data_IF_693544676453
#
_entry.id   IF_693544676453
#
_cell.length_a   1.000
_cell.length_b   1.000
_cell.length_c   1.000
_cell.angle_alpha   90.00
_cell.angle_beta   90.00
_cell.angle_gamma   90.00
#
_symmetry.space_group_name_H-M   'P 1'
#
loop_
_entity.id
_entity.type
_entity.pdbx_description
1 polymer ?
#
# COMPACT_ATOMS: atom_id res chain seq x y z
N UNK A 1 24.27 15.93 -6.50
CA UNK A 1 23.00 16.42 -6.57
C UNK A 1 21.90 15.09 -6.68
N UNK A 2 22.00 14.38 -5.58
CA UNK A 2 21.01 13.23 -5.85
C UNK A 2 19.62 13.60 -5.17
N UNK A 3 18.97 13.76 -5.96
CA UNK A 3 17.55 13.79 -6.87
C UNK A 3 16.73 13.14 -5.92
N UNK A 4 16.46 12.90 -4.62
CA UNK A 4 15.60 12.43 -3.85
C UNK A 4 13.76 12.63 -4.50
N UNK A 5 13.53 12.04 -5.43
CA UNK A 5 12.27 11.75 -5.98
C UNK A 5 11.47 11.43 -4.76
N UNK A 6 11.60 12.86 -4.16
CA UNK A 6 10.43 12.44 -3.15
C UNK A 6 9.08 12.99 -4.38
N UNK A 7 8.55 11.99 -5.00
CA UNK A 7 7.04 12.02 -5.81
C UNK A 7 6.09 11.65 -3.96
N UNK A 8 6.01 13.00 -3.71
CA UNK A 8 5.13 13.18 -2.42
C UNK A 8 3.98 13.15 -2.52
N UNK A 9 2.74 11.48 -3.16
CA UNK A 9 1.75 11.40 -2.92
C UNK A 9 1.40 10.64 -1.76
N UNK A 10 0.85 11.42 -1.25
CA UNK A 10 0.22 11.45 0.06
C UNK A 10 -0.66 10.28 0.34
N UNK A 11 -0.39 8.80 0.46
CA UNK A 11 -1.52 7.92 0.88
C UNK A 11 -2.90 8.06 1.23
N UNK A 12 -4.11 7.64 1.09
CA UNK A 12 -5.26 7.76 2.07
C UNK A 12 -5.41 7.60 3.34
N UNK A 13 -6.14 7.30 4.14
CA UNK A 13 -6.08 6.87 5.27
C UNK A 13 -6.46 5.34 5.88
N UNK A 14 -7.22 5.24 4.58
CA UNK A 14 -7.44 3.81 3.97
C UNK A 14 -6.50 2.94 3.84
N UNK A 15 -5.56 3.40 3.08
CA UNK A 15 -4.27 3.23 2.54
C UNK A 15 -3.34 2.85 3.73
N UNK A 16 -3.36 3.52 4.59
CA UNK A 16 -2.67 3.59 5.86
C UNK A 16 -3.20 2.71 7.00
N UNK A 17 -3.95 2.65 6.75
CA UNK A 17 -4.94 1.36 7.82
C UNK A 17 -4.13 -0.07 7.29
N UNK A 18 -4.38 -0.14 5.75
CA UNK A 18 -4.20 -1.48 5.28
C UNK A 18 -2.52 -1.93 5.37
N UNK A 19 -1.96 -0.89 5.31
CA UNK A 19 -0.17 -0.71 5.64
C UNK A 19 0.30 -0.98 6.52
N UNK A 20 -1.11 -0.55 7.73
CA UNK A 20 -0.16 -0.83 9.20
C UNK A 20 -0.69 -2.23 9.44
N UNK A 21 -1.85 -2.75 9.24
CA UNK A 21 -2.13 -3.75 9.76
C UNK A 21 -1.29 -4.94 9.04
N UNK A 22 -0.71 -4.71 7.72
CA UNK A 22 0.21 -5.71 7.12
C UNK A 22 1.92 -5.58 7.52
N UNK A 23 1.99 -4.49 8.60
CA UNK A 23 3.57 -4.58 9.21
C UNK A 23 4.19 -3.94 7.93
N UNK A 24 3.85 -2.98 6.91
CA UNK A 24 4.31 -2.20 5.78
C UNK A 24 4.44 -1.11 5.58
N UNK A 25 3.61 -0.55 6.96
CA UNK A 25 3.70 1.14 6.80
C UNK A 25 4.74 1.93 7.47
N UNK A 26 5.55 2.63 6.27
CA UNK A 26 6.36 3.35 6.57
C UNK A 26 6.31 4.43 8.07
N UNK A 27 6.43 4.17 9.22
CA UNK A 27 6.32 4.83 10.66
C UNK A 27 6.58 6.27 10.95
N UNK A 28 8.11 6.50 9.88
CA UNK A 28 8.23 7.72 10.26
C UNK A 28 8.01 8.22 9.24
N UNK A 29 7.04 8.21 7.88
CA UNK A 29 6.25 8.98 6.89
C UNK A 29 4.85 9.40 7.50
N UNK A 30 4.45 8.50 8.56
CA UNK A 30 2.95 8.82 8.80
C UNK A 30 2.57 10.02 9.73
N UNK A 31 3.47 10.44 10.22
CA UNK A 31 3.20 12.00 11.02
C UNK A 31 3.41 13.31 10.04
N UNK A 32 3.54 12.76 8.70
CA UNK A 32 3.77 13.84 7.40
C UNK A 32 2.86 13.63 6.70
N UNK A 33 1.95 12.61 6.38
CA UNK A 33 1.21 12.24 6.22
C UNK A 33 0.12 12.87 6.77
N UNK A 34 -0.40 12.32 7.90
CA UNK A 34 -1.33 13.09 9.15
C UNK A 34 -1.03 14.27 9.23
N UNK A 35 0.00 15.20 8.97
CA UNK A 35 -0.33 16.50 8.85
C UNK A 35 -0.74 17.38 7.28
N UNK A 36 -0.73 16.09 6.94
CA UNK A 36 -1.69 16.79 4.96
C UNK A 36 -3.17 16.09 5.21
N UNK A 37 -3.40 14.50 6.02
CA UNK A 37 -4.72 14.44 5.94
C UNK A 37 -5.77 15.82 7.08
N UNK A 38 -4.76 16.69 7.95
CA UNK A 38 -5.52 17.53 8.86
C UNK A 38 -5.48 19.16 7.84
N UNK A 39 -4.68 18.91 6.68
CA UNK A 39 -4.41 20.22 5.82
C UNK A 39 -5.99 19.67 4.72
N UNK A 40 -6.11 19.14 4.24
CA UNK A 40 -7.20 18.13 3.98
C UNK A 40 -9.16 18.39 3.99
N UNK A 41 -8.59 18.48 5.90
CA UNK A 41 -9.72 18.74 6.63
C UNK A 41 -10.24 17.93 6.86
N UNK A 42 -9.76 16.41 7.28
CA UNK A 42 -9.62 15.52 8.31
C UNK A 42 -9.51 15.97 9.30
N UNK A 43 -10.07 16.73 10.31
CA UNK A 43 -9.57 17.32 11.63
C UNK A 43 -10.41 16.48 12.97
N UNK A 44 -9.11 15.65 13.56
CA UNK A 44 -9.26 14.92 14.51
C UNK A 44 -8.16 15.15 15.98
N UNK A 45 -8.24 14.62 17.06
CA UNK A 45 -7.85 14.91 18.21
C UNK A 45 -6.20 14.08 18.20
N UNK A 46 -6.17 12.59 17.86
CA UNK A 46 -5.75 11.78 17.82
C UNK A 46 -4.38 12.21 16.58
N UNK A 47 -4.93 12.56 15.85
CA UNK A 47 -4.74 13.26 14.35
C UNK A 47 -3.64 14.16 14.37
N UNK A 48 -3.90 15.16 14.99
CA UNK A 48 -3.28 16.40 15.67
C UNK A 48 -2.26 16.06 16.22
N UNK A 49 -2.53 14.84 17.25
CA UNK A 49 -1.38 14.77 18.10
C UNK A 49 -0.35 13.55 17.06
N UNK A 50 -0.08 12.85 16.37
CA UNK A 50 -0.15 11.90 15.53
C UNK A 50 0.92 13.15 14.65
N UNK A 51 0.26 13.86 13.94
CA UNK A 51 0.86 14.78 13.19
C UNK A 51 2.09 15.90 14.21
N UNK A 52 1.81 16.30 14.97
CA UNK A 52 3.08 16.31 16.14
C UNK A 52 3.85 15.77 16.57
N UNK A 53 3.62 14.08 16.09
CA UNK A 53 4.98 13.34 16.39
C UNK A 53 6.36 13.77 15.23
N UNK A 54 7.59 13.44 15.89
CA UNK A 54 8.98 13.61 15.33
C UNK A 54 8.35 12.14 14.19
N UNK A 55 9.63 12.04 13.55
CA UNK A 55 9.24 10.36 12.48
C UNK A 55 9.99 9.87 13.27
N UNK A 56 10.44 9.91 14.11
CA UNK A 56 11.76 8.40 15.07
C UNK A 56 10.58 8.05 15.96
N UNK A 57 10.21 8.43 16.27
CA UNK A 57 9.00 7.50 17.47
C UNK A 57 8.20 6.46 16.88
N UNK A 58 9.00 5.57 16.38
CA UNK A 58 8.09 4.38 15.62
C UNK A 58 7.45 4.01 16.18
N UNK A 59 7.06 3.79 17.69
CA UNK A 59 6.87 2.91 19.04
C UNK A 59 5.24 4.09 18.86
N UNK A 60 5.36 5.59 19.53
CA UNK A 60 4.30 6.47 19.57
C UNK A 60 3.44 6.14 18.67
N UNK A 61 3.92 6.26 16.89
CA UNK A 61 3.03 6.04 15.82
C UNK A 61 2.38 4.70 15.38
N UNK A 62 3.01 3.58 16.10
CA UNK A 62 1.82 2.57 16.00
C UNK A 62 1.03 2.53 17.39
N UNK A 63 1.33 3.27 18.20
CA UNK A 63 0.36 3.33 19.06
C UNK A 63 -1.22 4.23 18.73
N UNK A 64 -0.58 5.50 18.33
CA UNK A 64 -1.66 6.73 18.55
C UNK A 64 -2.81 6.23 16.31
N UNK A 65 -1.99 5.61 15.49
CA UNK A 65 -2.28 5.42 14.32
C UNK A 65 -3.89 4.79 14.51
N UNK A 66 -4.01 3.74 15.33
CA UNK A 66 -4.93 2.74 15.23
C UNK A 66 -6.25 3.71 15.74
N UNK A 67 -5.95 4.79 16.99
CA UNK A 67 -6.61 5.84 17.18
C UNK A 67 -7.46 6.98 16.76
N UNK A 68 -6.29 7.70 15.66
CA UNK A 68 -6.50 8.36 14.66
C UNK A 68 -6.91 8.12 13.31
N UNK A 69 -7.26 7.06 12.78
CA UNK A 69 -8.12 5.66 12.44
C UNK A 69 -9.43 5.96 12.46
N UNK A 70 -9.41 5.57 13.61
CA UNK A 70 -10.93 5.32 14.54
C UNK A 70 -11.77 6.65 14.72
N UNK A 71 -11.37 7.26 14.78
CA UNK A 71 -11.40 8.89 14.58
C UNK A 71 -11.66 9.81 13.47
N UNK A 72 -10.82 8.71 13.04
CA UNK A 72 -11.65 9.11 10.95
C UNK A 72 -12.79 8.57 10.67
N UNK A 73 -13.57 7.59 11.31
CA UNK A 73 -14.29 6.54 11.10
C UNK A 73 -13.89 5.65 10.18
N UNK A 74 -12.76 5.21 10.33
CA UNK A 74 -12.21 4.11 8.80
C UNK A 74 -11.94 3.18 10.17
N UNK A 75 -12.35 1.71 10.21
CA UNK A 75 -12.20 0.72 10.63
C UNK A 75 -11.03 -0.11 9.70
N UNK A 76 -9.90 -0.96 10.83
CA UNK A 76 -8.61 -1.35 10.32
C UNK A 76 -9.15 -2.60 9.76
N UNK A 77 -8.59 -2.79 8.88
CA UNK A 77 -8.91 -4.50 8.00
C UNK A 77 -8.98 -5.78 9.57
N UNK A 78 -10.02 -6.40 9.41
CA UNK A 78 -10.36 -7.16 10.27
C UNK A 78 -9.35 -8.80 10.38
N UNK A 79 -8.75 -8.94 8.80
CA UNK A 79 -8.02 -9.85 8.10
C UNK A 79 -7.17 -9.32 7.68
N UNK A 80 -6.01 -10.28 7.50
CA UNK A 80 -4.64 -10.12 6.56
C UNK A 80 -5.07 -10.09 5.33
N UNK A 81 -5.69 -10.87 4.79
CA UNK A 81 -6.36 -11.00 3.27
C UNK A 81 -7.33 -9.48 3.15
N UNK A 82 -7.99 -9.13 4.08
CA UNK A 82 -8.90 -7.74 3.81
C UNK A 82 -8.05 -6.64 3.70
N UNK A 83 -6.64 -6.39 4.56
CA UNK A 83 -5.79 -5.32 4.14
C UNK A 83 -4.77 -5.77 3.00
N UNK A 84 -4.47 -6.97 3.00
CA UNK A 84 -3.72 -7.28 1.21
C UNK A 84 -4.98 -6.65 0.03
N UNK A 85 -6.22 -7.23 0.16
CA UNK A 85 -6.77 -6.91 -0.82
C UNK A 85 -7.14 -4.93 -1.24
N UNK A 86 -7.11 -3.97 -0.04
CA UNK A 86 -7.49 -2.81 0.16
C UNK A 86 -5.37 -2.60 -0.35
N UNK A 87 -4.96 -2.64 -0.18
CA UNK A 87 -3.27 -2.30 -0.85
C UNK A 87 -3.15 -2.59 -2.16
N UNK A 88 -3.90 -4.14 -2.39
CA UNK A 88 -3.53 -4.14 -3.86
C UNK A 88 -4.43 -3.58 -4.62
N UNK A 89 -5.98 -3.43 -4.08
CA UNK A 89 -6.60 -2.43 -4.79
C UNK A 89 -5.96 -1.10 -5.54
N UNK A 90 -5.36 -0.35 -4.33
CA UNK A 90 -4.66 0.80 -4.22
C UNK A 90 -3.50 0.87 -5.17
N UNK A 91 -2.19 -0.29 -5.15
CA UNK A 91 -1.27 -0.87 -6.22
C UNK A 91 -2.02 -0.57 -7.40
N UNK A 92 -2.84 -1.14 -7.73
CA UNK A 92 -3.94 -1.18 -9.44
C UNK A 92 -4.24 0.09 -9.73
N UNK A 93 -4.85 1.03 -9.03
CA UNK A 93 -5.36 2.01 -9.07
C UNK A 93 -4.06 3.18 -9.46
N UNK A 94 -2.90 2.89 -8.64
CA UNK A 94 -2.18 3.96 -9.13
C UNK A 94 -1.25 2.97 -10.44
N UNK A 95 -1.00 1.69 -10.71
CA UNK A 95 -0.35 1.31 -12.19
C UNK A 95 -1.47 1.74 -13.20
N UNK A 96 -2.96 1.54 -13.50
CA UNK A 96 -3.59 1.97 -14.00
C UNK A 96 -4.03 3.63 -14.40
N UNK A 97 -3.15 4.15 -13.49
CA UNK A 97 -3.30 5.67 -13.53
C UNK A 97 -1.88 6.48 -13.81
N UNK A 98 -0.92 5.48 -14.56
CA UNK A 98 0.28 5.54 -14.93
C UNK A 98 1.35 6.35 -13.64
N UNK A 99 0.89 6.16 -12.49
CA UNK A 99 1.55 6.67 -11.02
C UNK A 99 2.19 5.85 -10.93
N UNK A 100 2.13 4.40 -11.04
CA UNK A 100 3.45 3.50 -10.65
C UNK A 100 3.90 2.76 -11.76
N UNK A 101 5.35 1.71 -12.08
CA UNK A 101 5.15 1.46 -13.12
C UNK A 101 5.19 -0.28 -12.71
N UNK A 102 5.13 -1.23 -13.31
CA UNK A 102 4.45 -2.48 -13.38
C UNK A 102 5.72 -3.46 -12.49
N UNK A 103 6.65 -2.97 -12.70
CA UNK A 103 7.51 -3.18 -11.96
C UNK A 103 7.71 -3.23 -11.09
N UNK A 104 7.94 -1.82 -10.07
CA UNK A 104 7.34 -1.51 -8.51
C UNK A 104 6.00 -2.00 -8.38
N UNK A 105 4.98 -2.34 -9.07
CA UNK A 105 4.03 -3.11 -8.48
C UNK A 105 3.91 -4.91 -8.63
N UNK A 106 4.70 -4.86 -9.37
CA UNK A 106 5.26 -6.73 -8.76
C UNK A 106 5.96 -6.43 -7.23
N UNK A 107 6.96 -5.71 -7.11
CA UNK A 107 7.71 -5.57 -5.98
C UNK A 107 6.82 -5.83 -4.67
N UNK A 108 6.33 -4.39 -4.94
CA UNK A 108 5.39 -4.13 -3.76
C UNK A 108 4.22 -5.59 -3.10
N UNK A 109 3.68 -6.27 -4.98
CA UNK A 109 3.04 -7.40 -4.67
C UNK A 109 3.90 -8.83 -3.38
N UNK A 110 5.09 -8.83 -4.15
CA UNK A 110 5.84 -9.72 -3.03
C UNK A 110 6.23 -9.44 -1.60
N UNK A 111 6.38 -7.94 -1.40
CA UNK A 111 6.62 -7.77 -0.46
C UNK A 111 5.44 -7.96 0.54
N UNK A 112 4.45 -7.09 0.15
CA UNK A 112 3.15 -7.85 1.02
C UNK A 112 2.56 -9.34 0.83
N UNK A 113 3.06 -10.05 0.10
CA UNK A 113 2.86 -11.69 -0.03
C UNK A 113 4.12 -12.12 1.27
N UNK A 114 4.90 -11.87 1.62
CA UNK A 114 5.99 -12.15 2.45
C UNK A 114 5.76 -11.85 3.62
N UNK A 115 5.30 -10.45 4.01
CA UNK A 115 4.59 -10.10 5.58
C UNK A 115 3.66 -10.54 5.91
N UNK A 116 2.76 -10.90 4.71
CA UNK A 116 1.27 -12.15 4.94
C UNK A 116 1.91 -13.27 5.31
N UNK A 117 3.19 -13.64 5.31
CA UNK A 117 3.28 -14.90 5.90
C UNK A 117 2.73 -15.66 4.96
N UNK A 118 2.56 -15.60 3.40
CA UNK A 118 2.60 -16.31 2.54
C UNK A 118 1.15 -17.21 2.12
N UNK A 119 -0.10 -16.08 3.00
CA UNK A 119 -1.05 -16.86 3.13
C UNK A 119 -1.91 -16.88 1.94
N UNK A 120 -2.22 -18.20 1.47
CA UNK A 120 -2.89 -18.35 0.43
C UNK A 120 -4.36 -17.57 -0.04
N UNK A 121 -4.85 -17.15 1.22
CA UNK A 121 -6.25 -15.81 0.54
C UNK A 121 -5.46 -15.02 0.09
N UNK A 122 -4.29 -14.59 0.67
CA UNK A 122 -4.10 -13.30 -0.03
C UNK A 122 -3.18 -13.14 -1.73
N UNK A 123 -2.55 -14.89 -1.67
CA UNK A 123 -2.02 -15.39 -3.28
C UNK A 123 -3.22 -15.30 -4.43
N UNK A 124 -4.46 -15.83 -3.88
CA UNK A 124 -5.13 -16.12 -4.51
C UNK A 124 -6.20 -14.87 -4.83
N UNK A 125 -5.90 -13.74 -4.54
CA UNK A 125 -5.77 -12.34 -4.79
C UNK A 125 -5.37 -11.88 -6.70
N UNK A 126 -6.52 -11.49 -7.12
CA UNK A 126 -5.89 -10.85 -8.53
C UNK A 126 -4.21 -10.34 -8.32
N UNK A 127 -4.01 -9.41 -7.71
CA UNK A 127 -2.58 -8.97 -7.83
C UNK A 127 -1.73 -10.08 -7.05
N UNK A 128 -2.27 -10.72 -6.20
CA UNK A 128 -1.05 -11.68 -5.09
C UNK A 128 -0.89 -12.70 -6.52
N UNK A 129 -1.39 -13.17 -7.41
CA UNK A 129 -1.05 -14.39 -8.47
C UNK A 129 -0.03 -13.45 -9.03
N UNK A 130 0.49 -12.12 -9.00
CA UNK A 130 1.96 -11.31 -9.59
C UNK A 130 3.28 -12.10 -8.55
N UNK A 131 2.58 -12.81 -7.82
CA UNK A 131 4.34 -13.36 -6.76
C UNK A 131 4.43 -14.48 -7.38
N UNK A 132 5.96 -14.30 -7.08
CA UNK A 132 7.14 -15.18 -8.01
C UNK A 132 7.01 -14.76 -9.46
N UNK A 133 6.65 -13.79 -10.10
CA UNK A 133 6.99 -13.23 -11.41
C UNK A 133 8.32 -12.39 -11.28
N UNK A 134 8.51 -12.03 -10.01
CA UNK A 134 9.90 -10.37 -10.08
C UNK A 134 11.03 -11.40 -10.80
N UNK A 135 11.31 -12.39 -10.43
CA UNK A 135 12.69 -13.10 -11.68
C UNK A 135 12.53 -13.18 -13.17
N UNK A 136 11.37 -13.14 -13.61
CA UNK A 136 11.13 -13.04 -15.07
C UNK A 136 11.30 -11.46 -15.61
N UNK A 137 11.69 -10.31 -14.55
CA UNK A 137 11.59 -9.37 -14.95
C UNK A 137 13.23 -9.04 -15.02
N UNK A 138 13.91 -10.01 -14.31
CA UNK A 138 15.32 -9.55 -14.36
C UNK A 138 16.44 -10.32 -15.15
N UNK A 139 15.54 -11.77 -15.29
CA UNK A 139 16.54 -12.68 -15.59
C UNK A 139 17.00 -12.94 -17.14
N UNK A 140 16.14 -12.38 -18.05
CA UNK A 140 15.33 -12.74 -19.43
C UNK A 140 15.32 -13.94 -19.82
N UNK A 141 15.44 -14.70 -19.40
CA UNK A 141 14.36 -16.23 -18.90
C UNK A 141 12.92 -16.11 -18.43
N UNK A 142 12.14 -15.72 -19.90
CA UNK A 142 10.06 -15.46 -19.40
C UNK A 142 10.03 -14.87 -20.56
N UNK A 143 8.55 -14.22 -20.23
CA UNK A 143 7.96 -13.67 -21.24
C UNK A 143 8.59 -12.46 -21.89
N UNK A 144 8.08 -11.76 -22.72
CA UNK A 144 8.90 -10.64 -23.23
C UNK A 144 8.32 -9.27 -22.19
N UNK A 145 9.12 -8.63 -22.17
CA UNK A 145 9.11 -7.25 -20.88
C UNK A 145 7.78 -6.82 -21.29
N UNK A 146 6.59 -6.48 -22.43
CA UNK A 146 5.59 -6.01 -23.31
C UNK A 146 4.52 -7.30 -22.27
N UNK A 147 4.39 -8.11 -22.49
CA UNK A 147 3.85 -8.99 -22.23
C UNK A 147 3.43 -9.36 -20.30
N UNK A 148 4.78 -9.37 -19.60
CA UNK A 148 4.73 -9.13 -18.30
C UNK A 148 3.84 -6.98 -17.81
N UNK A 149 4.62 -5.88 -18.57
CA UNK A 149 3.70 -5.39 -18.19
C UNK A 149 2.09 -5.65 -18.58
N UNK A 150 1.68 -6.24 -19.20
CA UNK A 150 -0.12 -6.48 -19.73
C UNK A 150 -0.45 -7.82 -18.94
N UNK A 151 -0.18 -8.32 -18.39
CA UNK A 151 0.05 -9.30 -17.43
C UNK A 151 -0.56 -8.43 -15.81
N UNK A 152 0.35 -7.91 -15.92
CA UNK A 152 -0.13 -6.81 -14.37
C UNK A 152 -0.86 -5.80 -14.85
N UNK A 153 -0.80 -5.36 -15.77
CA UNK A 153 -2.02 -3.99 -15.91
C UNK A 153 -3.44 -5.22 -15.88
N UNK A 154 -3.78 -6.30 -16.84
CA UNK A 154 -4.64 -7.20 -16.29
C UNK A 154 -5.18 -7.64 -15.07
N UNK A 155 -4.19 -8.08 -14.21
CA UNK A 155 -4.14 -8.04 -12.65
C UNK A 155 -4.91 -7.23 -11.80
N UNK A 156 -3.89 -5.80 -12.24
CA UNK A 156 -4.64 -4.42 -11.50
C UNK A 156 -6.31 -4.46 -12.10
N UNK A 157 -6.79 -4.65 -13.51
CA UNK A 157 -7.98 -4.67 -13.80
C UNK A 157 -8.72 -5.50 -13.28
N UNK A 158 -8.36 -6.61 -12.93
CA UNK A 158 -9.44 -7.79 -12.40
C UNK A 158 -9.32 -7.65 -10.83
N UNK A 159 -8.28 -6.89 -9.76
CA UNK A 159 -8.42 -6.58 -9.26
C UNK A 159 -9.23 -5.25 -8.25
N UNK A 160 -9.31 -3.97 -9.24
CA UNK A 160 -10.61 -3.48 -9.12
C UNK A 160 -11.76 -3.93 -8.96
N UNK A 161 -11.84 -5.15 -10.31
CA UNK A 161 -13.44 -5.78 -10.49
C UNK A 161 -13.78 -6.39 -9.19
N UNK A 162 -12.64 -6.85 -8.79
CA UNK A 162 -13.29 -7.93 -7.22
C UNK A 162 -13.16 -7.25 -6.06
N UNK A 163 -12.88 -6.01 -5.97
CA UNK A 163 -12.91 -4.71 -5.17
C UNK A 163 -13.72 -4.11 -5.06
N UNK A 164 -14.85 -3.87 -6.15
CA UNK A 164 -15.61 -3.29 -6.25
C UNK A 164 -16.68 -3.52 -5.41
N UNK A 165 -17.32 -2.78 -4.95
CA UNK A 165 -18.72 -2.53 -3.99
C UNK A 165 -19.89 -3.51 -4.10
#
# INVERSE_FOLDING_TARGET
MTEHHHDQRTPTPVTVAAWFILGIAPTESIPWWAAQWLADGHDSPALRELAGLNSRDSHTVNDLLPAALAELGIALPSTTMAAAATAFRQLAEMCLSERAGELWVTQQVEDIVMRANYDNEVIDLPLGQLYGTEDAWQGGWGPPIEELKNTVRACCTAQLRATQP
#
